data_IF_556976738902
#
_entry.id   IF_556976738902
#
_cell.length_a   1.000
_cell.length_b   1.000
_cell.length_c   1.000
_cell.angle_alpha   90.00
_cell.angle_beta   90.00
_cell.angle_gamma   90.00
#
_symmetry.space_group_name_H-M   'P 1'
#
loop_
_entity.id
_entity.type
_entity.pdbx_description
1 polymer ?
#
# COMPACT_ATOMS: atom_id res chain seq x y z
N UNK A 1 11.11 15.41 16.71
CA UNK A 1 12.13 15.84 16.10
C UNK A 1 12.53 16.02 14.85
N UNK A 2 12.29 16.76 14.49
CA UNK A 2 12.78 17.26 12.83
C UNK A 2 13.71 17.24 12.59
N UNK A 3 14.25 16.32 12.16
CA UNK A 3 15.92 15.82 11.37
C UNK A 3 15.72 17.48 10.25
N UNK A 4 16.18 18.68 10.68
CA UNK A 4 16.71 19.55 9.63
C UNK A 4 17.89 18.70 8.86
N UNK A 5 17.86 18.84 7.78
CA UNK A 5 18.53 18.44 6.54
C UNK A 5 19.41 19.49 6.80
N UNK A 6 20.37 19.30 7.26
CA UNK A 6 21.77 20.15 7.20
C UNK A 6 22.44 20.31 5.85
N UNK A 7 21.53 20.55 5.05
CA UNK A 7 22.90 21.60 4.11
C UNK A 7 24.16 22.39 4.18
N UNK A 8 24.95 21.27 5.31
CA UNK A 8 26.25 21.99 5.31
C UNK A 8 27.19 21.77 4.66
N UNK A 9 27.05 21.17 3.40
CA UNK A 9 28.31 20.05 3.23
C UNK A 9 28.59 20.91 1.32
N UNK A 10 27.87 21.88 0.98
CA UNK A 10 28.21 22.83 0.11
C UNK A 10 29.56 23.48 0.28
N UNK A 11 30.50 23.24 0.70
CA UNK A 11 32.04 23.56 1.02
C UNK A 11 33.07 22.54 0.52
N UNK A 12 32.66 21.16 0.46
CA UNK A 12 33.36 20.67 -0.09
C UNK A 12 32.26 19.58 -0.72
N UNK A 13 32.69 19.97 -2.43
CA UNK A 13 32.39 19.23 -3.60
C UNK A 13 32.86 17.72 -3.32
N UNK A 14 32.35 16.46 -3.28
CA UNK A 14 33.05 15.34 -3.74
C UNK A 14 33.85 15.39 -4.65
N UNK A 15 35.05 14.95 -4.58
CA UNK A 15 36.12 14.63 -5.75
C UNK A 15 35.88 13.08 -6.52
N UNK A 16 35.87 13.45 -7.66
CA UNK A 16 35.40 12.30 -9.08
C UNK A 16 36.45 12.18 -9.57
N UNK A 17 37.12 10.88 -8.76
CA UNK A 17 38.72 10.30 -9.81
C UNK A 17 38.58 9.02 -10.50
N UNK A 18 37.21 8.05 -10.02
CA UNK A 18 37.04 7.42 -11.33
C UNK A 18 35.22 7.22 -11.66
N UNK A 19 34.96 6.41 -12.30
CA UNK A 19 33.61 6.48 -13.08
C UNK A 19 32.93 5.66 -11.63
N UNK A 20 33.07 5.22 -10.60
CA UNK A 20 32.54 4.92 -9.62
C UNK A 20 32.11 5.81 -8.49
N UNK A 21 33.26 6.70 -8.37
CA UNK A 21 32.89 7.96 -7.49
C UNK A 21 31.74 8.53 -8.29
N UNK A 22 31.80 9.05 -9.57
CA UNK A 22 30.47 8.94 -10.42
C UNK A 22 29.30 8.69 -10.20
N UNK A 23 29.17 7.66 -10.12
CA UNK A 23 27.67 6.55 -9.84
C UNK A 23 27.19 6.87 -8.61
N UNK A 24 28.34 6.90 -7.82
CA UNK A 24 27.86 6.77 -5.99
C UNK A 24 27.29 8.04 -6.01
N UNK A 25 28.00 9.31 -6.42
CA UNK A 25 27.46 10.60 -6.13
C UNK A 25 26.09 10.53 -7.13
N UNK A 26 25.49 10.19 -8.38
CA UNK A 26 24.76 10.53 -8.44
C UNK A 26 23.61 9.74 -7.68
N UNK A 27 23.96 8.61 -7.61
CA UNK A 27 22.94 8.16 -6.62
C UNK A 27 22.54 8.33 -5.45
N UNK A 28 23.85 9.11 -4.67
CA UNK A 28 23.65 9.71 -3.17
C UNK A 28 22.33 11.34 -3.65
N UNK A 29 23.10 12.07 -4.84
CA UNK A 29 22.23 12.79 -5.62
C UNK A 29 20.95 12.71 -5.71
N UNK A 30 20.24 12.00 -6.16
CA UNK A 30 19.27 11.28 -6.45
C UNK A 30 18.27 11.02 -5.10
N UNK A 31 19.35 10.22 -3.87
CA UNK A 31 18.65 10.23 -2.87
C UNK A 31 18.50 10.98 -2.20
N UNK A 32 19.02 12.17 -1.94
CA UNK A 32 18.78 13.30 -1.39
C UNK A 32 17.78 14.32 -2.06
N UNK A 33 17.93 14.24 -3.37
CA UNK A 33 16.43 14.75 -3.80
C UNK A 33 15.19 14.36 -3.07
N UNK A 34 15.40 13.19 -3.37
CA UNK A 34 14.06 12.09 -3.17
C UNK A 34 13.56 12.26 -1.86
N UNK A 35 14.73 12.54 -0.70
CA UNK A 35 14.12 13.01 0.66
C UNK A 35 13.38 14.40 0.40
N UNK A 36 14.38 15.89 -0.40
CA UNK A 36 13.46 16.59 -0.37
C UNK A 36 12.33 16.79 -0.36
N UNK A 37 11.81 16.10 -1.87
CA UNK A 37 10.50 16.39 -2.63
C UNK A 37 9.44 15.39 -1.34
N UNK A 38 9.89 14.36 -0.77
CA UNK A 38 9.11 13.89 0.28
C UNK A 38 8.64 14.75 1.51
N UNK A 39 10.05 15.70 2.07
CA UNK A 39 9.29 16.84 2.89
C UNK A 39 8.38 17.93 2.25
N UNK A 40 8.80 18.24 1.14
CA UNK A 40 7.72 19.08 0.28
C UNK A 40 5.79 18.29 0.72
N UNK A 41 5.92 17.43 0.08
CA UNK A 41 5.06 16.48 0.54
C UNK A 41 4.05 16.06 2.15
N UNK A 42 5.30 16.16 2.99
CA UNK A 42 5.30 15.81 3.96
C UNK A 42 4.35 17.58 4.85
N UNK A 43 4.67 17.93 4.29
CA UNK A 43 3.98 19.88 4.78
C UNK A 43 2.63 20.02 4.03
N UNK A 44 2.72 19.85 2.59
CA UNK A 44 1.42 19.23 2.24
C UNK A 44 0.17 18.30 3.10
N UNK A 45 0.96 17.30 3.59
CA UNK A 45 -0.31 16.30 3.62
C UNK A 45 -0.65 16.91 5.33
N UNK A 46 0.27 17.64 6.09
CA UNK A 46 0.34 18.94 7.52
C UNK A 46 -0.77 19.42 7.35
N UNK A 47 -0.45 20.39 6.09
CA UNK A 47 -1.55 21.92 6.16
C UNK A 47 -2.90 20.89 5.96
N UNK A 48 -2.92 19.93 5.02
CA UNK A 48 -4.19 19.34 4.92
C UNK A 48 -4.87 18.73 6.39
N UNK A 49 -4.29 18.08 7.15
CA UNK A 49 -4.42 17.52 8.80
C UNK A 49 -4.84 19.10 9.69
N UNK A 50 -4.19 19.92 9.19
CA UNK A 50 -4.69 21.31 10.14
C UNK A 50 -6.05 22.38 9.04
N UNK A 51 -6.24 21.69 8.22
CA UNK A 51 -7.18 22.46 7.78
C UNK A 51 -8.59 21.56 8.59
N UNK A 52 -9.47 22.24 9.46
CA UNK A 52 -10.40 21.48 10.08
C UNK A 52 -11.98 21.69 9.49
N UNK A 53 -12.00 21.99 8.41
CA UNK A 53 -13.00 21.77 7.26
C UNK A 53 -12.85 20.16 6.57
N UNK A 54 -12.25 20.42 6.44
CA UNK A 54 -11.55 19.09 5.60
C UNK A 54 -11.50 18.21 6.20
N UNK A 55 -10.82 18.03 7.71
CA UNK A 55 -11.03 17.02 8.39
C UNK A 55 -12.26 16.59 9.12
N UNK A 56 -13.50 17.48 8.96
CA UNK A 56 -14.84 17.42 9.37
C UNK A 56 -15.56 16.87 8.30
N UNK A 57 -14.75 17.30 7.13
CA UNK A 57 -15.85 16.71 5.59
C UNK A 57 -15.03 15.27 5.74
N UNK A 58 -14.15 14.92 5.80
CA UNK A 58 -13.14 13.11 5.95
C UNK A 58 -13.98 12.17 6.33
N UNK A 59 -14.37 13.03 8.18
CA UNK A 59 -14.87 12.51 9.20
C UNK A 59 -16.09 11.75 8.89
N UNK A 60 -16.71 12.77 7.74
CA UNK A 60 -18.22 13.17 7.77
C UNK A 60 -18.38 11.48 6.65
N UNK A 61 -17.77 11.48 5.29
CA UNK A 61 -17.28 11.08 4.70
C UNK A 61 -17.43 9.44 5.15
N UNK A 62 -16.04 9.53 5.68
CA UNK A 62 -15.95 7.89 6.15
C UNK A 62 -17.06 7.39 6.85
N UNK A 63 -17.92 7.85 7.43
CA UNK A 63 -19.40 7.65 8.11
C UNK A 63 -20.35 7.45 7.00
N UNK A 64 -20.65 8.39 6.46
CA UNK A 64 -21.66 7.39 5.40
C UNK A 64 -21.42 6.76 4.52
N UNK A 65 -19.88 6.25 4.43
CA UNK A 65 -19.34 5.07 3.48
C UNK A 65 -19.13 4.00 4.12
N UNK A 66 -19.61 3.73 5.83
CA UNK A 66 -19.34 2.77 6.47
C UNK A 66 -20.62 2.15 6.78
N UNK A 67 -20.77 1.04 6.26
CA UNK A 67 -22.46 0.52 7.16
C UNK A 67 -22.59 0.06 8.59
N UNK A 68 -21.29 0.69 9.69
CA UNK A 68 -21.61 0.44 10.85
C UNK A 68 -21.08 1.54 11.44
N UNK A 69 -21.75 2.03 12.63
CA UNK A 69 -21.71 3.52 13.27
C UNK A 69 -20.09 3.50 13.61
N UNK A 70 -19.61 4.72 13.56
CA UNK A 70 -17.94 4.29 13.78
C UNK A 70 -17.91 5.89 14.85
N UNK A 71 -17.31 5.27 16.01
CA UNK A 71 -16.64 6.18 16.61
C UNK A 71 -15.66 6.36 17.11
N UNK A 72 -15.64 7.94 17.28
CA UNK A 72 -14.09 8.32 17.44
C UNK A 72 -13.10 8.21 18.23
N UNK A 73 -12.25 7.83 18.17
CA UNK A 73 -11.22 7.57 19.01
C UNK A 73 -9.90 8.38 19.02
N UNK A 74 -10.26 9.68 18.76
CA UNK A 74 -9.12 10.98 18.46
C UNK A 74 -8.09 10.55 17.91
N UNK A 75 -7.00 11.42 17.72
CA UNK A 75 -6.01 11.64 17.17
C UNK A 75 -4.87 10.31 17.36
N UNK A 76 -4.49 9.90 16.37
CA UNK A 76 -3.45 8.79 16.32
C UNK A 76 -2.29 8.87 15.61
N UNK A 77 -1.11 8.64 16.26
CA UNK A 77 0.01 8.55 15.66
C UNK A 77 0.36 7.54 14.28
N UNK A 78 0.38 7.70 13.19
CA UNK A 78 0.50 6.87 12.38
C UNK A 78 1.76 6.83 11.69
N UNK A 79 2.63 6.18 11.29
CA UNK A 79 3.61 6.01 10.16
C UNK A 79 3.06 5.59 8.41
N UNK A 80 3.81 6.62 7.61
CA UNK A 80 3.40 6.15 6.55
C UNK A 80 5.01 5.96 5.93
N UNK A 81 5.04 5.47 4.50
CA UNK A 81 6.04 5.97 3.81
C UNK A 81 5.66 6.65 2.49
N UNK A 82 6.65 6.95 2.19
CA UNK A 82 6.44 8.25 1.37
C UNK A 82 7.35 7.56 -0.16
N UNK A 83 7.30 8.48 -1.75
CA UNK A 83 7.59 7.78 -2.83
C UNK A 83 9.38 7.92 -3.21
N UNK A 84 10.15 9.17 -1.59
CA UNK A 84 11.21 8.70 -1.75
C UNK A 84 11.73 8.09 -0.66
N UNK A 85 11.31 7.10 -0.23
CA UNK A 85 11.41 6.43 1.15
C UNK A 85 11.46 6.58 2.14
N UNK A 86 10.89 8.17 2.28
CA UNK A 86 11.01 8.08 3.80
C UNK A 86 9.57 7.69 4.58
N UNK A 87 10.11 7.31 6.13
CA UNK A 87 8.64 6.72 6.78
C UNK A 87 8.23 8.03 7.87
N UNK A 88 7.50 8.91 7.76
CA UNK A 88 7.23 9.64 8.29
C UNK A 88 5.90 9.39 9.09
N UNK A 89 5.85 9.78 10.98
CA UNK A 89 4.77 9.65 11.33
C UNK A 89 3.84 11.08 11.91
N UNK A 90 2.42 10.73 11.83
CA UNK A 90 1.25 11.76 11.13
C UNK A 90 0.47 11.55 12.48
N UNK A 91 0.22 12.50 12.89
CA UNK A 91 -1.12 12.55 14.10
C UNK A 91 -2.17 12.74 12.67
N UNK A 92 -3.30 11.44 13.18
CA UNK A 92 -4.59 11.77 12.53
C UNK A 92 -5.81 11.49 12.99
N UNK A 93 -6.77 11.57 12.58
CA UNK A 93 -7.89 11.22 13.79
C UNK A 93 -8.30 10.04 13.27
N UNK A 94 -8.65 8.83 13.90
CA UNK A 94 -8.86 7.46 14.10
C UNK A 94 -10.40 6.93 14.44
N UNK A 95 -11.17 6.41 13.03
CA UNK A 95 -12.71 6.27 13.95
C UNK A 95 -12.61 4.56 14.08
N UNK A 96 -13.15 3.89 14.94
CA UNK A 96 -13.46 2.37 14.79
C UNK A 96 -14.95 1.87 15.06
N UNK A 97 -15.44 1.06 14.32
CA UNK A 97 -16.50 0.37 14.56
C UNK A 97 -17.06 0.58 15.96
N UNK A 98 -18.20 0.73 16.33
CA UNK A 98 -18.83 1.00 17.56
C UNK A 98 -19.82 -0.07 18.16
N UNK A 99 -19.28 -1.54 18.47
CA UNK A 99 -19.81 -2.62 18.34
C UNK A 99 -20.78 -2.52 19.88
N UNK A 100 -20.58 -1.48 20.39
CA UNK A 100 -22.50 -1.29 21.21
C UNK A 100 -23.03 -1.29 20.81
N UNK A 101 -23.09 -0.22 19.34
CA UNK A 101 -24.66 0.26 18.83
C UNK A 101 -24.75 -0.74 17.69
N UNK A 102 -23.87 -1.65 17.47
CA UNK A 102 -24.39 -2.82 16.38
C UNK A 102 -24.83 -3.88 16.68
N UNK A 103 -26.40 -3.87 15.96
CA UNK A 103 -27.30 -5.26 16.14
C UNK A 103 -26.38 -5.87 15.99
N UNK A 104 -26.57 -7.22 16.57
CA UNK A 104 -25.97 -8.67 15.65
C UNK A 104 -25.10 -9.55 16.42
N UNK A 105 -24.48 -10.64 16.12
CA UNK A 105 -23.46 -11.42 16.88
C UNK A 105 -22.14 -10.84 16.20
N UNK A 106 -21.27 -10.54 17.80
CA UNK A 106 -19.84 -9.96 17.62
C UNK A 106 -19.15 -11.08 16.93
N UNK A 107 -18.26 -10.30 15.92
CA UNK A 107 -17.21 -10.59 15.58
C UNK A 107 -16.06 -10.83 16.55
N UNK A 108 -15.65 -12.54 16.81
CA UNK A 108 -14.49 -12.50 17.43
C UNK A 108 -13.40 -12.12 16.73
N UNK A 109 -13.43 -11.82 15.66
CA UNK A 109 -11.96 -12.19 14.66
C UNK A 109 -12.05 -10.83 14.39
N UNK A 110 -10.37 -10.12 14.11
CA UNK A 110 -10.42 -8.79 13.36
C UNK A 110 -11.02 -9.09 12.11
N UNK A 111 -11.77 -8.19 11.33
CA UNK A 111 -12.49 -8.03 9.89
C UNK A 111 -11.26 -7.81 9.07
N UNK A 112 -11.87 -8.28 7.39
CA UNK A 112 -10.64 -8.12 6.71
C UNK A 112 -10.48 -6.54 6.71
N UNK A 113 -10.96 -5.43 6.76
CA UNK A 113 -10.64 -4.11 6.76
C UNK A 113 -9.64 -3.62 8.41
N UNK A 114 -9.81 -4.64 8.94
CA UNK A 114 -9.27 -4.07 10.35
C UNK A 114 -9.85 -3.30 11.36
N UNK A 115 -9.44 -2.90 12.35
CA UNK A 115 -10.31 -2.38 13.86
C UNK A 115 -11.29 -0.94 13.63
N UNK A 116 -10.34 -0.36 12.88
CA UNK A 116 -10.58 0.50 12.24
C UNK A 116 -10.61 1.32 10.78
N UNK A 117 -10.56 2.87 10.59
CA UNK A 117 -10.17 3.81 9.26
C UNK A 117 -9.49 5.00 9.78
N UNK A 118 -8.52 5.67 9.08
CA UNK A 118 -8.06 6.93 9.08
C UNK A 118 -8.65 7.69 8.26
N UNK A 119 -9.70 8.38 8.42
CA UNK A 119 -10.39 9.16 7.32
C UNK A 119 -9.96 10.54 6.80
N UNK A 120 -8.68 11.12 7.35
CA UNK A 120 -8.13 12.04 6.44
C UNK A 120 -7.21 11.82 5.62
N UNK A 121 -6.74 10.31 6.22
CA UNK A 121 -5.28 9.69 5.28
C UNK A 121 -6.11 9.15 3.87
N UNK A 122 -7.70 8.59 4.71
CA UNK A 122 -7.91 8.28 3.34
C UNK A 122 -8.44 8.34 2.47
N UNK A 123 -9.02 9.84 2.53
CA UNK A 123 -9.74 10.55 1.53
C UNK A 123 -8.54 11.45 0.56
N UNK A 124 -7.10 11.55 1.11
CA UNK A 124 -6.56 12.07 0.58
C UNK A 124 -5.78 10.80 -0.33
N UNK A 125 -6.13 9.64 -0.46
CA UNK A 125 -5.42 8.24 -1.07
C UNK A 125 -4.78 7.70 -0.41
N UNK A 126 -4.09 8.14 0.59
CA UNK A 126 -3.46 7.22 1.26
C UNK A 126 -4.00 6.07 2.21
N UNK A 127 -3.76 4.77 1.65
CA UNK A 127 -4.26 3.22 2.43
C UNK A 127 -2.55 2.71 2.53
N UNK A 128 -3.16 1.66 3.54
CA UNK A 128 -1.81 1.06 3.50
C UNK A 128 -0.37 1.28 4.16
N UNK A 129 -0.88 2.40 4.61
CA UNK A 129 0.61 3.22 5.38
C UNK A 129 1.29 3.64 4.02
N UNK A 130 0.99 4.00 3.04
CA UNK A 130 1.65 3.91 1.95
C UNK A 130 1.21 5.03 0.46
N UNK A 131 1.21 6.02 0.35
CA UNK A 131 0.82 7.66 -0.23
C UNK A 131 0.82 6.78 -1.58
N UNK A 132 -0.10 7.54 -2.70
CA UNK A 132 -1.13 7.43 -3.50
C UNK A 132 -0.11 7.17 -4.59
N UNK A 133 1.44 7.62 -5.08
CA UNK A 133 2.41 7.64 -5.32
C UNK A 133 3.29 6.24 -5.49
N UNK A 134 3.69 6.51 -4.10
CA UNK A 134 4.27 5.03 -3.10
C UNK A 134 3.72 3.91 -3.83
N UNK A 135 2.24 4.06 -3.72
CA UNK A 135 1.80 2.48 -3.91
C UNK A 135 1.21 2.03 -5.79
N UNK A 136 1.60 3.47 -6.52
CA UNK A 136 1.86 2.88 -7.36
C UNK A 136 3.20 2.61 -8.28
N UNK A 137 4.26 2.83 -7.20
CA UNK A 137 5.64 2.67 -7.84
C UNK A 137 5.78 1.03 -7.14
N UNK A 138 5.18 0.89 -6.09
CA UNK A 138 5.04 -0.73 -5.56
C UNK A 138 4.41 -1.46 -6.53
N UNK A 139 2.92 -1.35 -6.94
CA UNK A 139 2.16 -1.99 -7.31
C UNK A 139 3.15 -2.15 -9.11
N UNK A 140 3.96 -1.05 -9.69
CA UNK A 140 4.79 -1.25 -11.05
C UNK A 140 5.82 -2.42 -11.21
N UNK A 141 6.64 -2.20 -10.00
CA UNK A 141 7.65 -2.59 -9.61
C UNK A 141 7.21 -4.26 -9.08
N UNK A 142 6.37 -4.91 -8.96
CA UNK A 142 5.81 -6.15 -8.46
C UNK A 142 4.98 -6.59 -9.98
N UNK A 143 4.81 -5.98 -11.04
CA UNK A 143 4.57 -6.66 -11.91
C UNK A 143 5.65 -6.59 -13.13
N UNK A 144 6.44 -5.56 -13.05
CA UNK A 144 7.43 -5.98 -13.84
C UNK A 144 8.62 -6.97 -13.66
N UNK A 145 9.20 -6.95 -12.65
CA UNK A 145 9.67 -8.05 -11.60
C UNK A 145 9.33 -9.23 -11.82
N UNK A 146 10.52 -9.83 -12.21
CA UNK A 146 9.81 -11.92 -11.79
C UNK A 146 9.72 -12.39 -10.82
N UNK A 147 10.22 -11.19 -9.71
CA UNK A 147 9.68 -11.81 -8.17
C UNK A 147 9.46 -10.53 -7.84
N UNK A 148 8.85 -11.01 -6.62
CA UNK A 148 8.86 -10.09 -5.28
C UNK A 148 10.42 -9.42 -4.59
N UNK A 149 11.73 -10.54 -4.65
CA UNK A 149 12.53 -10.11 -4.30
C UNK A 149 13.20 -9.10 -5.27
N UNK A 150 13.07 -9.37 -6.35
CA UNK A 150 13.64 -8.41 -7.37
C UNK A 150 13.33 -7.20 -7.10
N UNK A 151 11.58 -7.39 -7.04
CA UNK A 151 11.32 -6.08 -7.10
C UNK A 151 11.37 -5.34 -5.82
N UNK A 152 11.64 -5.86 -4.47
CA UNK A 152 12.23 -5.26 -3.18
C UNK A 152 13.66 -4.69 -3.25
N UNK A 153 14.63 -5.45 -4.32
CA UNK A 153 15.77 -4.62 -4.59
C UNK A 153 15.63 -3.81 -5.45
N UNK A 154 14.96 -3.49 -6.72
CA UNK A 154 14.78 -2.47 -7.15
C UNK A 154 14.23 -1.41 -6.26
N UNK A 155 13.35 -1.22 -5.51
CA UNK A 155 12.30 -0.90 -4.45
C UNK A 155 13.63 -0.10 -3.90
N UNK A 156 14.78 -0.57 -3.18
CA UNK A 156 15.72 -0.54 -2.69
C UNK A 156 16.79 0.53 -3.23
N UNK A 157 16.53 0.03 -4.31
CA UNK A 157 17.54 1.04 -5.13
C UNK A 157 16.89 2.55 -4.90
N UNK A 158 15.51 2.67 -5.31
CA UNK A 158 15.15 4.02 -5.08
C UNK A 158 14.84 4.50 -3.70
N UNK A 159 14.92 3.81 -2.69
CA UNK A 159 15.36 4.23 -1.43
C UNK A 159 14.12 3.55 -0.73
N UNK A 160 12.93 2.89 -0.85
CA UNK A 160 12.40 2.33 -0.45
C UNK A 160 12.45 1.05 0.34
N UNK A 161 12.94 0.94 1.25
CA UNK A 161 12.52 -0.15 1.99
C UNK A 161 11.39 -0.84 3.26
N UNK A 162 11.27 -1.73 2.61
CA UNK A 162 9.62 -3.07 2.93
C UNK A 162 10.23 -4.69 2.74
N UNK A 163 9.36 -5.22 3.72
CA UNK A 163 9.47 -6.62 3.43
C UNK A 163 8.93 -7.38 2.28
N UNK A 164 9.37 -8.09 2.42
CA UNK A 164 8.16 -9.22 0.96
C UNK A 164 6.93 -9.70 1.05
N UNK A 165 6.54 -9.93 2.13
CA UNK A 165 5.30 -9.74 2.90
C UNK A 165 4.28 -8.68 2.87
N UNK A 166 4.98 -7.26 3.30
CA UNK A 166 4.40 -6.06 3.23
C UNK A 166 4.28 -5.50 1.83
N UNK A 167 5.17 -5.40 0.68
CA UNK A 167 5.30 -5.95 -0.92
C UNK A 167 3.86 -6.72 -1.59
N UNK A 168 3.63 -7.58 -0.67
CA UNK A 168 2.99 -8.53 -1.40
C UNK A 168 1.41 -8.37 -1.02
N UNK A 169 0.66 -7.58 0.36
CA UNK A 169 -0.27 -7.51 1.21
C UNK A 169 -0.48 -5.96 0.27
N UNK A 170 0.00 -5.09 -0.01
CA UNK A 170 -0.18 -3.76 -0.57
C UNK A 170 -0.50 -4.20 -2.18
N UNK A 171 0.49 -5.01 -2.76
CA UNK A 171 -0.11 -5.15 -3.83
C UNK A 171 -1.25 -5.77 -4.12
N UNK A 172 -1.79 -6.91 -3.38
CA UNK A 172 -2.91 -7.67 -3.39
C UNK A 172 -4.00 -7.01 -2.67
N UNK A 173 -3.62 -5.85 -1.84
CA UNK A 173 -5.08 -4.69 -1.64
C UNK A 173 -4.99 -4.39 -3.05
N UNK A 174 -4.32 -3.60 -3.40
CA UNK A 174 -4.24 -2.79 -4.45
C UNK A 174 -4.89 -3.16 -5.71
N UNK A 175 -5.04 -5.06 -6.00
CA UNK A 175 -5.47 -5.94 -7.06
C UNK A 175 -7.08 -5.48 -6.60
N UNK A 176 -7.91 -5.53 -5.24
CA UNK A 176 -8.53 -6.21 -4.80
C UNK A 176 -9.35 -4.71 -5.13
N UNK A 177 -8.66 -3.54 -4.71
CA UNK A 177 -9.63 -2.18 -5.32
C UNK A 177 -9.49 -2.21 -6.40
N UNK A 178 -8.84 -2.53 -6.99
CA UNK A 178 -8.72 -2.23 -9.17
C UNK A 178 -9.71 -3.05 -9.66
N UNK A 179 -9.45 -4.54 -9.13
CA UNK A 179 -11.07 -5.23 -9.43
C UNK A 179 -12.45 -4.20 -9.46
N UNK A 180 -12.76 -3.75 -8.05
CA UNK A 180 -13.97 -3.08 -8.07
C UNK A 180 -13.93 -2.26 -8.62
N UNK A 181 -12.81 -1.78 -8.91
CA UNK A 181 -13.57 -0.34 -9.79
C UNK A 181 -13.37 -0.63 -10.97
N UNK A 182 -12.95 -1.37 -11.49
CA UNK A 182 -13.42 -2.60 -13.30
C UNK A 182 -15.04 -2.80 -13.23
N UNK A 183 -14.99 -3.37 -12.15
CA UNK A 183 -16.35 -4.37 -12.19
C UNK A 183 -17.42 -3.40 -11.92
N UNK A 184 -17.76 -1.73 -11.54
CA UNK A 184 -18.31 -0.68 -11.40
C UNK A 184 -18.25 -0.22 -12.71
N UNK A 185 -17.11 0.13 -13.44
CA UNK A 185 -16.67 1.00 -14.66
C UNK A 185 -17.44 0.07 -15.41
N UNK A 186 -17.20 -1.62 -15.53
CA UNK A 186 -17.61 -2.41 -16.74
C UNK A 186 -19.62 -2.33 -16.48
N UNK A 187 -19.85 -2.44 -15.15
CA UNK A 187 -21.66 -2.58 -15.04
C UNK A 187 -21.95 -1.18 -15.60
N UNK A 188 -21.31 0.31 -15.41
CA UNK A 188 -21.79 1.49 -15.69
C UNK A 188 -21.65 1.25 -17.31
N UNK A 189 -20.12 0.61 -17.74
CA UNK A 189 -20.83 0.67 -19.63
C UNK A 189 -21.23 -0.44 -19.98
N UNK A 190 -21.75 -1.21 -19.20
CA UNK A 190 -23.42 -2.23 -19.82
C UNK A 190 -24.31 -1.42 -19.79
N UNK A 191 -24.57 -0.30 -19.26
CA UNK A 191 -25.76 0.10 -19.01
C UNK A 191 -26.14 1.58 -19.78
N UNK A 192 -24.64 1.52 -21.04
CA UNK A 192 -24.69 2.91 -21.65
C UNK A 192 -25.37 2.36 -23.03
N UNK A 193 -26.41 2.99 -23.61
CA UNK A 193 -26.90 2.40 -24.72
C UNK A 193 -26.31 2.74 -25.64
N UNK A 194 -26.53 1.36 -26.41
CA UNK A 194 -25.62 1.46 -28.19
C UNK A 194 -26.47 2.02 -29.02
N UNK A 195 -25.70 3.86 -29.20
CA UNK A 195 -26.09 4.16 -30.47
C UNK A 195 -25.96 3.58 -31.43
N UNK A 196 -27.03 3.78 -32.97
CA UNK A 196 -27.46 2.70 -33.99
C UNK A 196 -26.15 3.61 -34.80
N UNK A 197 -26.15 5.03 -35.07
CA UNK A 197 -24.68 5.56 -35.95
C UNK A 197 -23.90 5.64 -34.99
N UNK A 198 -23.23 5.00 -33.89
CA UNK A 198 -21.69 5.23 -33.57
C UNK A 198 -20.82 4.81 -34.02
N UNK A 199 -19.31 4.99 -33.97
CA UNK A 199 -18.03 5.20 -34.92
C UNK A 199 -17.90 3.81 -35.44
N UNK A 200 -18.71 2.91 -35.10
CA UNK A 200 -18.43 1.55 -35.29
C UNK A 200 -19.34 1.00 -36.66
N UNK A 201 -20.86 1.60 -36.43
CA UNK A 201 -21.35 1.31 -37.18
C UNK A 201 -21.48 1.22 -38.78
N UNK A 202 -21.68 -0.11 -39.41
CA UNK A 202 -21.38 -0.58 -40.72
C UNK A 202 -20.05 -1.37 -41.14
N UNK A 203 -19.20 -1.03 -39.94
CA UNK A 203 -18.13 -1.86 -40.11
C UNK A 203 -17.90 -3.78 -39.18
N UNK A 204 -17.36 -3.91 -40.02
CA UNK A 204 -17.00 -5.18 -39.35
C UNK A 204 -15.65 -4.92 -38.71
N UNK A 205 -15.56 -5.74 -37.40
CA UNK A 205 -14.83 -5.32 -36.34
C UNK A 205 -14.07 -6.87 -35.78
N UNK A 206 -13.04 -7.28 -35.49
CA UNK A 206 -12.18 -7.99 -35.32
C UNK A 206 -11.84 -8.05 -34.15
N UNK A 207 -12.73 -8.74 -32.71
CA UNK A 207 -11.89 -8.43 -30.96
C UNK A 207 -11.25 -9.45 -31.48
N UNK A 208 -10.07 -9.50 -31.20
CA UNK A 208 -8.92 -10.53 -30.98
C UNK A 208 -8.33 -10.81 -29.42
N UNK A 209 -8.56 -11.56 -28.45
CA UNK A 209 -8.13 -11.64 -26.84
C UNK A 209 -7.31 -12.80 -27.08
N UNK A 210 -6.16 -12.54 -26.27
CA UNK A 210 -4.95 -13.35 -26.02
C UNK A 210 -5.33 -14.00 -24.50
N UNK A 211 -5.07 -15.41 -24.75
CA UNK A 211 -5.23 -15.83 -23.67
C UNK A 211 -3.98 -16.73 -22.44
N UNK A 212 -3.21 -15.59 -22.74
CA UNK A 212 -1.65 -16.29 -22.00
C UNK A 212 -1.80 -16.89 -20.70
N UNK A 213 -0.80 -18.25 -20.96
CA UNK A 213 -0.78 -19.09 -19.74
C UNK A 213 -0.35 -18.54 -18.81
N UNK A 214 -1.16 -19.17 -17.43
CA UNK A 214 -0.53 -19.03 -16.04
C UNK A 214 -0.47 -20.58 -15.52
N UNK A 215 0.60 -20.52 -15.17
CA UNK A 215 0.85 -21.79 -14.55
C UNK A 215 0.54 -21.55 -12.64
N UNK A 216 -0.58 -21.92 -11.92
CA UNK A 216 -1.00 -22.20 -10.71
C UNK A 216 -0.62 -23.15 -10.08
N UNK A 217 -0.47 -22.91 -9.02
CA UNK A 217 0.26 -24.38 -7.97
C UNK A 217 -1.26 -24.36 -7.38
N UNK A 218 -2.07 -25.28 -6.67
CA UNK A 218 -3.11 -25.52 -5.98
C UNK A 218 -2.39 -26.53 -4.91
N UNK A 219 -2.42 -26.20 -3.98
CA UNK A 219 -2.24 -27.35 -2.63
C UNK A 219 -3.35 -27.86 -2.54
N UNK A 220 -3.65 -29.27 -3.08
CA UNK A 220 -4.47 -30.08 -2.60
C UNK A 220 -4.98 -30.84 -0.89
N UNK A 221 -5.73 -30.16 -0.37
CA UNK A 221 -5.82 -30.75 1.25
C UNK A 221 -5.21 -32.30 1.29
N UNK A 222 -4.06 -33.28 1.85
CA UNK A 222 -3.73 -34.06 2.17
C UNK A 222 -4.46 -35.01 2.83
N UNK A 223 -4.94 -36.20 2.92
CA UNK A 223 -5.67 -37.24 3.67
C UNK A 223 -5.09 -36.79 4.93
N UNK A 224 -6.36 -36.42 6.00
CA UNK A 224 -5.74 -36.16 7.70
C UNK A 224 -5.10 -37.08 8.03
N UNK A 225 -3.61 -37.41 8.96
CA UNK A 225 -3.22 -38.04 8.97
C UNK A 225 -3.89 -38.21 10.84
N UNK A 226 -3.80 -38.98 10.96
CA UNK A 226 -4.21 -39.35 12.70
C UNK A 226 -3.41 -38.39 13.64
N UNK A 227 -3.89 -37.45 14.39
CA UNK A 227 -2.76 -36.93 15.13
C UNK A 227 -2.73 -37.99 16.03
N UNK A 228 -0.91 -38.34 15.95
CA UNK A 228 -0.22 -39.08 16.60
C UNK A 228 -0.06 -37.90 18.08
N UNK A 229 -0.44 -38.41 19.34
CA UNK A 229 -0.53 -37.15 20.10
C UNK A 229 0.78 -38.12 20.76
N UNK A 230 2.11 -37.43 20.62
CA UNK A 230 3.50 -37.77 21.08
C UNK A 230 3.47 -37.11 21.88
N UNK A 231 3.23 -37.69 23.41
CA UNK A 231 3.40 -36.92 24.10
C UNK A 231 5.45 -36.48 24.54
N UNK A 232 5.22 -35.28 24.08
CA UNK A 232 6.92 -35.22 24.22
C UNK A 232 7.34 -34.34 25.91
N UNK A 233 6.99 -35.68 26.41
CA UNK A 233 7.71 -35.19 27.88
C UNK A 233 9.14 -36.34 28.21
N UNK A 234 9.89 -36.20 28.20
CA UNK A 234 11.26 -36.96 28.31
C UNK A 234 11.72 -37.29 27.06
N UNK A 235 12.70 -36.74 26.47
CA UNK A 235 14.09 -36.97 27.26
C UNK A 235 14.81 -36.09 26.05
N UNK A 236 16.20 -35.40 27.19
CA UNK A 236 17.23 -34.04 26.48
C UNK A 236 17.68 -34.77 25.76
N UNK A 237 18.28 -34.04 24.69
CA UNK A 237 19.24 -34.45 23.87
C UNK A 237 19.53 -32.89 23.26
N UNK A 238 20.74 -32.34 23.54
CA UNK A 238 21.00 -31.16 23.04
C UNK A 238 21.72 -31.63 21.38
N UNK A 239 21.54 -30.71 20.67
CA UNK A 239 21.77 -30.89 19.22
C UNK A 239 22.00 -29.36 18.55
N UNK A 240 22.86 -28.55 18.34
CA UNK A 240 23.34 -27.60 17.75
C UNK A 240 23.24 -27.58 16.09
N UNK A 241 22.83 -26.69 15.44
CA UNK A 241 22.93 -26.77 13.78
C UNK A 241 23.01 -25.52 13.30
N UNK A 242 24.47 -24.85 12.98
CA UNK A 242 24.45 -23.96 12.35
C UNK A 242 23.75 -23.43 10.82
#
# INVERSE_FOLDING_TARGET
MTDNINITGLDNLPIINNPEDLLNIEETHRRIAAKVADQLTIDSIKHVHSNDEFVKEAVKMARENEEFPLINKGWRPVTIILLGGSKVTISTPYLRIDWKKTTGRKHRKRGKKGTGVYPVLEAIGIKDRVTPATRSELSLLTVQSASYKEAIEMLERQGISISVSTLQRIAMATVQEDISLRDAALEAAMNIPILPDGPLSGKRVRVSVDGGRVRTRITKKGRKTKKIDIDLKQNGVNQEYW
#
